data_IF_812590107981
#
_entry.id   IF_812590107981
#
_cell.length_a   1.000
_cell.length_b   1.000
_cell.length_c   1.000
_cell.angle_alpha   90.00
_cell.angle_beta   90.00
_cell.angle_gamma   90.00
#
_symmetry.space_group_name_H-M   'P 1'
#
loop_
_entity.id
_entity.type
_entity.pdbx_description
1 polymer ?
#
# COMPACT_ATOMS: atom_id res chain seq x y z
N UNK A 1 50.46 -19.93 0.42
CA UNK A 1 49.84 -18.83 -0.26
C UNK A 1 49.55 -17.91 1.25
N UNK A 2 50.19 -17.14 1.88
CA UNK A 2 49.93 -16.58 2.98
C UNK A 2 48.87 -15.47 3.04
N UNK A 3 47.98 -15.64 3.79
CA UNK A 3 46.69 -14.54 4.07
C UNK A 3 47.07 -13.26 4.33
N UNK A 4 46.66 -12.77 3.75
CA UNK A 4 47.30 -10.65 4.44
C UNK A 4 46.05 -10.22 4.99
N UNK A 5 45.86 -10.43 6.15
CA UNK A 5 44.89 -9.48 7.02
C UNK A 5 45.07 -8.26 7.14
N UNK A 6 44.60 -7.81 6.18
CA UNK A 6 44.31 -5.91 6.47
C UNK A 6 43.89 -5.93 7.64
N UNK A 7 44.51 -5.55 9.12
CA UNK A 7 44.62 -4.83 10.20
C UNK A 7 43.75 -3.31 9.74
N UNK A 8 42.27 -2.99 9.80
CA UNK A 8 41.86 -1.91 9.84
C UNK A 8 42.42 -0.86 10.83
N UNK A 9 43.28 0.08 10.77
CA UNK A 9 43.86 0.62 11.56
C UNK A 9 42.51 1.96 12.12
N UNK A 10 42.12 1.81 13.37
CA UNK A 10 41.48 2.77 13.57
C UNK A 10 41.69 3.67 14.28
N UNK A 11 41.65 5.58 13.30
CA UNK A 11 42.54 6.64 13.14
C UNK A 11 42.50 6.75 14.49
N UNK A 12 43.16 7.97 15.60
CA UNK A 12 43.80 8.06 16.69
C UNK A 12 42.73 9.45 16.93
N UNK A 13 41.98 9.84 17.84
CA UNK A 13 41.38 10.80 18.34
C UNK A 13 41.62 12.22 18.16
N UNK A 14 43.04 12.45 18.09
CA UNK A 14 43.48 13.16 17.59
C UNK A 14 43.74 13.63 15.89
N UNK A 15 43.88 12.63 15.39
CA UNK A 15 43.68 12.81 13.24
C UNK A 15 42.28 12.85 13.48
N UNK A 16 41.23 12.22 14.04
CA UNK A 16 39.73 12.79 14.20
C UNK A 16 39.50 13.92 14.24
N UNK A 17 40.10 14.66 15.41
CA UNK A 17 40.09 16.13 15.71
C UNK A 17 40.01 17.06 14.35
N UNK A 18 41.67 16.10 13.96
CA UNK A 18 42.03 17.34 12.89
C UNK A 18 41.09 17.10 11.58
N UNK A 19 40.39 16.00 10.92
CA UNK A 19 39.96 16.47 10.22
C UNK A 19 38.58 17.18 10.35
N UNK A 20 37.69 16.96 11.57
CA UNK A 20 36.90 17.94 11.70
C UNK A 20 37.21 18.85 11.84
N UNK A 21 38.31 19.59 12.38
CA UNK A 21 38.85 20.91 12.14
C UNK A 21 39.13 21.94 10.39
N UNK A 22 39.36 20.65 9.59
CA UNK A 22 39.68 20.82 8.06
C UNK A 22 38.22 20.88 7.26
N UNK A 23 37.67 20.32 8.03
CA UNK A 23 36.32 20.17 7.36
C UNK A 23 35.00 21.36 8.31
N UNK A 24 35.61 22.16 8.89
CA UNK A 24 34.76 23.21 9.94
C UNK A 24 35.63 24.25 9.24
N UNK A 25 36.72 24.48 8.95
CA UNK A 25 37.38 25.88 8.07
C UNK A 25 37.13 25.20 6.63
N UNK A 26 36.77 24.66 5.87
CA UNK A 26 36.53 24.81 4.78
C UNK A 26 35.14 25.15 4.56
N UNK A 27 34.11 24.28 5.52
CA UNK A 27 32.81 25.04 5.90
C UNK A 27 32.79 26.30 5.35
N UNK A 28 33.35 26.95 6.61
CA UNK A 28 33.35 28.51 6.88
C UNK A 28 33.86 29.11 5.42
N UNK A 29 34.94 28.47 5.07
CA UNK A 29 35.14 29.11 3.82
C UNK A 29 34.28 29.25 2.51
N UNK A 30 33.90 28.41 2.33
CA UNK A 30 32.63 28.40 1.23
C UNK A 30 31.33 29.24 1.64
N UNK A 31 30.97 29.47 3.33
CA UNK A 31 30.11 30.30 3.78
C UNK A 31 30.03 31.61 3.48
N UNK A 32 32.06 31.97 3.14
CA UNK A 32 32.77 33.26 3.66
C UNK A 32 32.76 33.84 1.70
N UNK A 33 32.23 33.01 0.77
CA UNK A 33 32.47 33.26 -0.15
C UNK A 33 31.69 34.91 -0.65
N UNK A 34 32.16 35.85 -1.02
CA UNK A 34 31.61 36.99 -1.00
C UNK A 34 30.62 36.96 -2.24
N UNK A 35 29.57 37.02 -1.69
CA UNK A 35 27.95 37.49 -2.05
C UNK A 35 28.11 38.71 -2.36
N UNK A 36 28.48 39.26 -3.30
CA UNK A 36 28.47 40.73 -4.18
C UNK A 36 26.95 40.95 -3.51
N UNK A 37 26.63 42.41 -3.21
CA UNK A 37 25.01 42.82 -3.04
C UNK A 37 24.89 42.83 -3.93
N UNK A 38 23.55 42.07 -4.29
CA UNK A 38 22.77 42.65 -5.43
C UNK A 38 22.22 43.75 -5.40
N UNK A 39 23.03 44.86 -6.55
CA UNK A 39 22.21 46.05 -6.58
C UNK A 39 21.02 46.23 -6.47
N UNK A 40 20.30 47.18 -5.94
CA UNK A 40 18.51 46.89 -5.78
C UNK A 40 18.41 47.79 -7.40
N UNK A 41 17.75 47.24 -8.08
CA UNK A 41 16.98 47.75 -9.52
C UNK A 41 17.35 47.28 -10.60
N UNK A 42 18.55 45.70 -10.92
CA UNK A 42 18.84 45.15 -11.67
C UNK A 42 17.93 43.83 -12.27
N UNK A 43 17.05 43.55 -11.23
CA UNK A 43 15.96 42.80 -11.97
C UNK A 43 14.58 43.37 -12.07
N UNK A 44 14.79 43.92 -13.37
CA UNK A 44 13.12 43.72 -14.40
C UNK A 44 12.57 42.22 -14.03
N UNK A 45 12.09 42.16 -13.39
CA UNK A 45 10.92 40.92 -13.24
C UNK A 45 10.01 41.04 -14.29
N UNK A 46 10.15 40.73 -15.90
CA UNK A 46 8.76 40.71 -15.91
C UNK A 46 8.01 39.09 -15.88
N UNK A 47 7.44 39.52 -15.15
CA UNK A 47 6.39 38.61 -14.60
C UNK A 47 5.57 38.64 -15.93
N UNK A 48 4.94 37.12 -16.42
CA UNK A 48 4.02 37.11 -17.02
C UNK A 48 2.72 37.71 -17.07
N UNK A 49 1.93 38.85 -17.14
CA UNK A 49 0.76 38.61 -16.76
C UNK A 49 -0.20 37.39 -17.30
N UNK A 50 -0.32 36.48 -16.69
CA UNK A 50 -0.86 35.82 -16.59
C UNK A 50 -2.36 36.36 -16.61
N UNK A 51 -3.25 36.63 -17.76
CA UNK A 51 -4.57 37.15 -17.73
C UNK A 51 -5.55 35.09 -16.83
N UNK A 52 -5.41 35.47 -15.74
CA UNK A 52 -6.27 34.86 -15.18
C UNK A 52 -7.76 34.96 -15.77
N UNK A 53 -8.45 34.12 -15.96
CA UNK A 53 -9.89 34.34 -15.99
C UNK A 53 -10.51 35.14 -14.91
N UNK A 54 -11.38 35.83 -15.19
CA UNK A 54 -12.35 36.90 -13.59
C UNK A 54 -12.67 35.47 -13.00
N UNK A 55 -12.11 35.56 -11.48
CA UNK A 55 -12.93 34.66 -10.67
C UNK A 55 -14.54 34.05 -10.80
N UNK A 56 -14.95 33.14 -11.80
CA UNK A 56 -16.12 32.69 -11.52
C UNK A 56 -16.62 32.01 -10.01
N UNK A 57 -17.81 33.03 -9.19
CA UNK A 57 -18.11 33.11 -8.10
C UNK A 57 -17.15 32.47 -7.03
N UNK A 58 -16.60 33.15 -6.13
CA UNK A 58 -16.15 32.24 -4.79
C UNK A 58 -16.92 31.31 -4.08
N UNK A 59 -16.35 30.41 -4.43
CA UNK A 59 -17.44 29.42 -4.09
C UNK A 59 -17.13 29.79 -2.20
N UNK A 60 -18.15 29.43 -1.45
CA UNK A 60 -18.13 29.78 -0.23
C UNK A 60 -16.83 28.36 0.73
N UNK A 61 -16.22 28.70 1.29
CA UNK A 61 -15.78 27.03 2.28
C UNK A 61 -16.70 26.16 2.81
N UNK A 62 -17.85 26.72 3.33
CA UNK A 62 -18.97 25.08 3.59
C UNK A 62 -19.32 25.04 2.09
N UNK A 63 -19.57 25.98 1.00
CA UNK A 63 -19.32 24.24 -0.08
C UNK A 63 -18.81 23.94 -0.39
N UNK A 64 -17.42 24.06 -0.32
CA UNK A 64 -15.85 23.39 -0.35
C UNK A 64 -16.09 22.16 0.56
N UNK A 65 -16.25 22.48 1.36
CA UNK A 65 -16.62 21.58 2.97
C UNK A 65 -17.50 20.51 2.45
N UNK A 66 -18.92 20.89 2.05
CA UNK A 66 -20.03 20.23 2.36
C UNK A 66 -19.78 19.35 0.84
N UNK A 67 -19.21 19.63 -0.21
CA UNK A 67 -18.44 18.79 -1.40
C UNK A 67 -17.47 17.53 -0.62
N UNK A 68 -16.63 18.15 0.09
CA UNK A 68 -15.73 17.18 0.24
C UNK A 68 -16.13 16.14 1.40
N UNK A 69 -17.39 16.60 1.93
CA UNK A 69 -18.10 15.76 3.33
C UNK A 69 -18.74 14.77 2.21
N UNK A 70 -19.75 15.26 1.59
CA UNK A 70 -20.55 14.67 0.29
C UNK A 70 -19.63 13.29 -0.23
N UNK A 71 -18.53 14.18 -1.24
CA UNK A 71 -17.50 13.30 -1.81
C UNK A 71 -17.35 12.30 -0.72
N UNK A 72 -16.55 12.28 0.59
CA UNK A 72 -16.42 10.98 1.72
C UNK A 72 -17.49 10.49 1.63
N UNK A 73 -19.03 11.06 2.24
CA UNK A 73 -20.13 9.96 2.39
C UNK A 73 -20.05 9.34 1.67
N UNK A 74 -20.09 9.95 0.05
CA UNK A 74 -20.46 9.39 -1.01
C UNK A 74 -19.45 8.49 -1.76
N UNK A 75 -18.26 8.09 -1.59
CA UNK A 75 -17.20 7.72 -1.52
C UNK A 75 -17.38 6.75 0.31
N UNK A 76 -18.24 6.18 0.29
CA UNK A 76 -18.25 4.43 0.96
C UNK A 76 -17.79 3.46 -0.33
N UNK A 77 -16.45 3.74 -0.42
CA UNK A 77 -15.69 2.45 -1.22
C UNK A 77 -16.88 1.41 -0.85
N UNK A 78 -17.87 0.95 -1.34
CA UNK A 78 -18.83 -0.03 -1.04
C UNK A 78 -17.82 -1.18 -1.61
N UNK A 79 -17.51 -1.77 -0.05
CA UNK A 79 -16.51 -2.67 0.10
C UNK A 79 -17.70 -4.21 -0.29
N UNK A 80 -18.88 -3.84 -1.10
CA UNK A 80 -19.27 -4.79 -1.20
C UNK A 80 -19.38 -5.87 -2.56
N UNK A 81 -18.06 -5.11 -3.30
CA UNK A 81 -17.25 -5.79 -3.96
C UNK A 81 -15.71 -6.67 -3.67
N UNK A 82 -15.56 -6.47 -2.37
CA UNK A 82 -13.93 -7.11 -1.65
C UNK A 82 -14.54 -7.59 -0.52
N UNK A 83 -15.50 -8.51 -0.64
CA UNK A 83 -15.78 -9.39 0.70
C UNK A 83 -14.54 -10.67 0.86
N UNK A 84 -13.47 -10.67 -0.38
CA UNK A 84 -12.62 -11.61 -0.23
C UNK A 84 -11.51 -11.19 -0.70
N UNK A 85 -10.67 -11.13 0.62
CA UNK A 85 -9.05 -10.39 0.61
C UNK A 85 -8.44 -11.45 0.84
N UNK A 86 -6.92 -11.43 0.18
CA UNK A 86 -6.07 -12.03 0.40
C UNK A 86 -4.39 -11.40 1.04
N UNK A 87 -4.18 -11.76 1.74
CA UNK A 87 -3.18 -10.86 2.79
C UNK A 87 -2.07 -11.49 2.23
N UNK A 88 -0.94 -10.58 1.99
CA UNK A 88 0.36 -10.89 1.03
C UNK A 88 1.73 -10.07 1.72
N UNK A 89 2.88 -10.47 1.66
CA UNK A 89 3.90 -9.22 1.74
C UNK A 89 5.05 -9.50 0.65
N UNK A 90 5.22 -8.71 0.37
CA UNK A 90 7.07 -8.68 -0.70
C UNK A 90 7.96 -9.47 -0.28
N UNK A 91 7.70 -10.07 1.36
CA UNK A 91 8.84 -10.46 1.53
C UNK A 91 8.72 -12.00 1.29
N UNK A 92 7.84 -12.92 0.52
CA UNK A 92 7.24 -13.88 0.07
C UNK A 92 7.84 -14.33 -1.09
N UNK A 93 7.64 -15.61 -1.38
CA UNK A 93 8.66 -15.76 -2.99
C UNK A 93 8.08 -15.49 -4.00
N UNK A 94 8.57 -15.05 -5.24
CA UNK A 94 8.13 -14.41 -6.16
C UNK A 94 6.85 -14.87 -6.97
N UNK A 95 7.03 -16.56 -6.94
CA UNK A 95 6.26 -17.37 -7.96
C UNK A 95 5.20 -17.65 -7.00
N UNK A 96 5.31 -17.62 -5.37
CA UNK A 96 4.22 -18.15 -4.65
C UNK A 96 3.04 -16.85 -5.08
N UNK A 97 4.07 -15.39 -5.06
CA UNK A 97 2.80 -14.02 -5.29
C UNK A 97 2.42 -13.83 -6.73
N UNK A 98 2.93 -14.44 -7.74
CA UNK A 98 2.98 -14.51 -9.25
C UNK A 98 1.52 -15.46 -9.08
N UNK A 99 1.34 -16.56 -8.25
CA UNK A 99 0.21 -17.72 -8.15
C UNK A 99 -0.66 -17.51 -7.51
N UNK A 100 -0.29 -17.12 -6.62
CA UNK A 100 -1.64 -15.91 -5.39
C UNK A 100 -2.11 -14.58 -6.27
N UNK A 101 -1.46 -13.76 -7.01
CA UNK A 101 -2.32 -13.33 -8.48
C UNK A 101 -2.97 -13.49 -9.46
N UNK A 102 -2.73 -14.80 -9.65
CA UNK A 102 -3.40 -15.42 -10.56
C UNK A 102 -4.44 -15.99 -9.88
N UNK A 103 -4.77 -16.55 -9.15
CA UNK A 103 -5.59 -17.15 -8.43
C UNK A 103 -6.91 -15.54 -7.83
N UNK A 104 -6.27 -14.80 -7.44
CA UNK A 104 -6.77 -13.60 -7.09
C UNK A 104 -7.55 -12.84 -8.09
N UNK A 105 -7.53 -12.98 -9.60
CA UNK A 105 -8.07 -12.58 -10.19
C UNK A 105 -8.76 -13.73 -10.88
N UNK A 106 -9.10 -14.60 -10.74
CA UNK A 106 -10.04 -16.01 -10.87
C UNK A 106 -10.61 -15.93 -9.85
N UNK A 107 -10.63 -15.55 -8.62
CA UNK A 107 -11.93 -15.61 -7.57
C UNK A 107 -12.07 -14.15 -7.32
N UNK A 108 -11.89 -13.04 -7.94
CA UNK A 108 -12.08 -11.67 -7.84
C UNK A 108 -11.72 -11.14 -5.98
N UNK A 109 -10.42 -11.84 -6.01
CA UNK A 109 -10.24 -11.08 -4.90
C UNK A 109 -9.47 -10.02 -4.73
N UNK A 110 -9.09 -9.31 -3.64
CA UNK A 110 -8.46 -8.14 -3.83
C UNK A 110 -6.69 -8.81 -2.60
N UNK A 111 -5.97 -8.26 -2.80
CA UNK A 111 -4.40 -8.17 -2.91
C UNK A 111 -4.26 -7.27 -1.75
N UNK A 112 -3.80 -7.26 -0.26
CA UNK A 112 -3.40 -6.62 0.69
C UNK A 112 -2.49 -6.37 1.08
N UNK A 113 -1.33 -5.48 1.11
CA UNK A 113 -0.13 -5.71 1.81
C UNK A 113 0.04 -4.79 3.12
N UNK A 114 0.62 -5.06 4.26
CA UNK A 114 0.74 -4.07 5.33
C UNK A 114 1.21 -2.65 5.05
N UNK A 115 2.13 -3.17 4.22
CA UNK A 115 2.82 -1.86 3.84
C UNK A 115 4.12 -1.54 2.77
N UNK A 116 5.08 -0.42 2.49
CA UNK A 116 5.39 -0.25 1.39
C UNK A 116 7.07 -1.10 1.84
N UNK A 117 7.59 -1.89 0.48
CA UNK A 117 8.51 -2.54 0.83
C UNK A 117 9.83 -1.82 0.91
N UNK A 118 10.81 -2.00 1.67
CA UNK A 118 11.49 -1.37 2.18
C UNK A 118 11.13 0.52 2.61
N UNK A 119 10.12 0.51 2.89
CA UNK A 119 9.62 2.25 3.30
C UNK A 119 9.71 2.90 1.80
N UNK A 120 9.58 2.25 0.65
CA UNK A 120 9.76 2.81 -0.26
C UNK A 120 8.30 2.57 -1.28
N UNK A 121 7.47 3.91 -1.52
CA UNK A 121 6.35 3.42 -2.42
C UNK A 121 7.00 3.04 -3.68
N UNK A 122 7.81 3.82 -4.23
CA UNK A 122 8.42 3.33 -5.99
C UNK A 122 8.95 1.75 -5.68
N UNK A 123 9.63 1.54 -5.02
CA UNK A 123 10.11 -0.03 -5.19
C UNK A 123 8.62 -0.67 -4.78
N UNK A 124 7.85 -0.56 -3.91
CA UNK A 124 6.13 -1.49 -3.59
C UNK A 124 5.64 -1.29 -5.31
N UNK A 125 5.61 0.01 -5.77
CA UNK A 125 4.72 -0.54 -6.85
C UNK A 125 5.98 -1.19 -8.15
N UNK A 126 7.46 -0.91 -8.08
CA UNK A 126 7.70 -2.18 -9.05
C UNK A 126 7.44 -3.34 -8.76
N UNK A 127 7.93 -3.71 -7.64
CA UNK A 127 7.82 -5.14 -7.13
C UNK A 127 6.44 -5.41 -7.70
N UNK A 128 4.93 -4.99 -6.91
CA UNK A 128 4.01 -5.01 -7.28
C UNK A 128 3.79 -5.32 -9.13
N UNK A 129 4.19 -4.40 -9.85
CA UNK A 129 4.34 -4.69 -11.29
C UNK A 129 5.00 -6.01 -12.10
N UNK A 130 5.93 -6.18 -11.06
CA UNK A 130 6.90 -7.47 -11.32
C UNK A 130 5.77 -8.83 -11.00
N UNK A 131 5.08 -8.69 -10.47
CA UNK A 131 4.08 -10.02 -10.22
C UNK A 131 3.12 -9.55 -10.06
N UNK A 132 2.10 -8.88 -10.69
CA UNK A 132 0.99 -8.82 -10.79
C UNK A 132 0.50 -8.74 -12.21
N UNK A 133 1.08 -9.76 -12.77
CA UNK A 133 0.90 -10.09 -14.55
C UNK A 133 -0.45 -9.90 -14.60
N UNK A 134 -1.53 -10.98 -13.92
CA UNK A 134 -2.67 -10.96 -13.60
C UNK A 134 -3.72 -9.42 -13.74
N UNK A 135 -3.03 -8.65 -13.54
CA UNK A 135 -3.73 -7.29 -13.67
C UNK A 135 -4.48 -7.24 -12.30
N UNK A 136 -4.67 -7.92 -10.85
CA UNK A 136 -5.64 -7.37 -9.89
C UNK A 136 -4.98 -6.52 -9.06
N UNK A 137 -6.77 -5.77 -8.40
CA UNK A 137 -6.08 -4.55 -7.21
C UNK A 137 -5.41 -5.43 -6.20
N UNK A 138 -4.21 -4.32 -6.40
CA UNK A 138 -3.44 -4.30 -4.73
C UNK A 138 -3.74 -2.95 -3.48
N UNK A 139 -4.11 -3.20 -2.59
CA UNK A 139 -3.64 -2.34 -1.96
C UNK A 139 -2.96 -2.21 -0.98
N UNK A 140 -2.63 -0.89 -0.15
CA UNK A 140 -1.63 -1.26 1.69
C UNK A 140 -2.60 -0.36 2.00
N UNK A 141 -2.66 -1.30 2.88
CA UNK A 141 -3.78 -1.40 4.31
C UNK A 141 -3.17 -1.63 5.48
N UNK A 142 -2.50 -1.23 6.14
CA UNK A 142 -2.08 -1.63 7.25
C UNK A 142 -3.11 -2.22 8.49
N UNK A 143 -3.84 -1.24 8.56
CA UNK A 143 -5.47 -0.94 8.67
C UNK A 143 -6.40 -2.38 8.94
N UNK A 144 -6.83 -2.92 7.74
CA UNK A 144 -7.46 -4.19 7.31
C UNK A 144 -6.19 -5.11 7.90
N UNK A 145 -4.81 -5.49 8.40
CA UNK A 145 -4.10 -6.30 8.88
C UNK A 145 -4.53 -6.92 10.49
N UNK A 146 -4.79 -5.28 11.12
CA UNK A 146 -4.99 -4.90 12.36
C UNK A 146 -6.72 -5.54 12.56
N UNK A 147 -7.50 -4.81 11.61
CA UNK A 147 -8.84 -5.19 12.10
C UNK A 147 -8.85 -6.96 12.07
N UNK A 148 -8.21 -7.53 11.15
CA UNK A 148 -8.44 -9.28 10.53
C UNK A 148 -7.52 -10.17 11.58
N UNK A 149 -7.10 -9.17 12.32
CA UNK A 149 -6.04 -10.10 13.14
C UNK A 149 -4.89 -10.92 12.39
N UNK A 150 -4.48 -10.17 11.16
CA UNK A 150 -3.64 -11.49 10.49
C UNK A 150 -2.34 -10.74 11.00
N UNK A 151 -1.43 -12.01 11.04
CA UNK A 151 -0.10 -12.07 11.88
C UNK A 151 0.79 -12.65 10.83
N UNK A 152 0.64 -13.50 10.26
CA UNK A 152 1.39 -14.07 9.08
C UNK A 152 0.34 -13.78 7.34
N UNK A 153 1.43 -14.61 6.80
CA UNK A 153 0.89 -14.89 5.24
C UNK A 153 1.62 -15.65 4.87
N UNK A 154 1.06 -16.12 3.79
CA UNK A 154 -0.39 -16.10 3.14
C UNK A 154 -1.51 -15.98 4.06
N UNK A 155 -2.50 -14.71 3.91
CA UNK A 155 -3.67 -15.10 4.79
C UNK A 155 -4.81 -14.75 3.65
N UNK A 156 -6.08 -15.58 4.30
CA UNK A 156 -7.40 -15.14 3.30
C UNK A 156 -8.29 -15.14 4.03
N UNK A 157 -9.31 -14.04 3.80
CA UNK A 157 -9.83 -13.83 4.30
C UNK A 157 -11.39 -13.48 3.52
N UNK A 158 -12.67 -13.87 4.30
CA UNK A 158 -14.41 -13.65 3.77
C UNK A 158 -14.50 -12.49 4.67
N UNK A 159 -15.21 -11.56 4.22
CA UNK A 159 -15.94 -10.36 5.49
C UNK A 159 -17.15 -10.51 5.09
N UNK A 160 -17.94 -10.04 5.96
CA UNK A 160 -19.15 -9.37 5.28
C UNK A 160 -19.24 -7.88 5.38
N UNK A 161 -20.13 -6.65 4.99
CA UNK A 161 -20.09 -5.48 5.13
C UNK A 161 -19.75 -4.89 6.44
N UNK A 162 -20.06 -5.64 7.38
CA UNK A 162 -20.49 -5.15 8.58
C UNK A 162 -19.06 -5.12 9.79
N UNK A 163 -18.12 -5.98 8.66
CA UNK A 163 -16.65 -6.02 8.77
C UNK A 163 -15.87 -5.04 8.75
N UNK A 164 -16.34 -3.77 8.44
CA UNK A 164 -16.11 -2.51 8.69
C UNK A 164 -16.37 -1.66 9.55
N UNK A 165 -17.12 -2.30 10.55
CA UNK A 165 -17.68 -1.49 11.90
C UNK A 165 -15.94 -1.77 12.76
N UNK A 166 -15.33 -1.35 12.48
CA UNK A 166 -14.13 -1.61 13.57
C UNK A 166 -14.61 -1.36 14.74
N UNK A 167 -14.13 -1.86 15.70
CA UNK A 167 -14.17 -1.99 17.41
C UNK A 167 -13.07 -0.97 17.74
N UNK A 168 -13.05 -0.57 18.76
CA UNK A 168 -12.51 0.69 19.82
C UNK A 168 -10.78 0.20 19.58
N UNK A 169 -10.87 -1.06 19.98
CA UNK A 169 -9.29 -1.53 19.49
C UNK A 169 -9.08 -1.49 18.35
N UNK A 170 -9.43 -1.16 17.53
CA UNK A 170 -9.41 -0.99 15.58
C UNK A 170 -9.49 -2.68 15.63
N UNK A 171 -9.81 -3.32 16.01
CA UNK A 171 -10.44 -4.73 15.47
C UNK A 171 -11.62 -5.07 14.88
N UNK A 172 -12.21 -5.98 14.04
CA UNK A 172 -13.40 -6.25 13.50
C UNK A 172 -14.62 -7.33 14.45
N UNK A 173 -15.29 -7.50 14.37
CA UNK A 173 -16.55 -8.19 15.30
C UNK A 173 -15.75 -9.37 14.73
N UNK A 174 -15.57 -10.75 15.49
CA UNK A 174 -14.80 -12.18 15.29
C UNK A 174 -16.17 -12.53 13.85
N UNK A 175 -17.40 -12.36 14.54
CA UNK A 175 -18.65 -12.72 13.77
C UNK A 175 -18.80 -12.52 12.78
N UNK A 176 -18.03 -11.28 11.56
CA UNK A 176 -18.20 -10.62 10.91
C UNK A 176 -16.93 -10.86 9.75
N UNK A 177 -16.18 -12.08 9.57
CA UNK A 177 -15.21 -12.68 8.98
C UNK A 177 -14.95 -13.86 9.46
N UNK A 178 -14.24 -14.49 8.75
CA UNK A 178 -12.83 -15.93 8.89
C UNK A 178 -12.25 -16.04 7.58
N UNK A 179 -10.93 -15.78 8.29
CA UNK A 179 -10.02 -15.92 7.98
C UNK A 179 -9.02 -17.87 7.91
N UNK A 180 -8.46 -17.92 7.03
CA UNK A 180 -7.46 -18.99 7.24
C UNK A 180 -5.90 -18.63 6.63
N UNK A 181 -4.75 -19.23 7.20
CA UNK A 181 -3.66 -18.81 6.98
C UNK A 181 -2.91 -19.92 6.15
N UNK A 182 -2.08 -20.26 5.44
CA UNK A 182 -1.21 -21.08 4.88
C UNK A 182 -1.09 -21.01 3.69
N UNK A 183 -0.12 -21.54 2.97
CA UNK A 183 0.00 -21.50 1.31
C UNK A 183 -0.76 -22.30 0.63
N UNK A 184 -1.80 -22.28 0.79
CA UNK A 184 -3.19 -22.93 -0.09
C UNK A 184 -3.72 -22.33 -1.15
N UNK A 185 -4.46 -23.12 -1.96
CA UNK A 185 -4.99 -22.51 -2.93
C UNK A 185 -6.18 -21.32 -2.20
N UNK A 186 -6.38 -20.36 -3.15
CA UNK A 186 -7.42 -19.64 -2.77
C UNK A 186 -9.16 -20.23 -2.89
N UNK A 187 -9.40 -20.98 -3.85
CA UNK A 187 -10.35 -22.02 -3.95
C UNK A 187 -10.58 -23.08 -2.52
N UNK A 188 -9.30 -23.74 -2.12
CA UNK A 188 -9.32 -23.84 -0.76
C UNK A 188 -10.09 -23.74 0.10
N UNK A 189 -9.02 -22.17 0.05
CA UNK A 189 -9.30 -21.54 1.04
C UNK A 189 -11.21 -21.10 1.43
N UNK A 190 -11.87 -20.85 0.37
CA UNK A 190 -13.13 -20.80 -0.17
C UNK A 190 -13.89 -21.78 0.49
N UNK A 191 -13.88 -22.86 -0.35
CA UNK A 191 -14.38 -23.94 0.22
C UNK A 191 -14.29 -24.40 1.70
N UNK A 192 -12.94 -24.12 2.17
CA UNK A 192 -12.61 -24.22 3.78
C UNK A 192 -13.78 -23.46 5.05
N UNK A 193 -13.71 -22.19 4.14
CA UNK A 193 -14.77 -21.22 4.90
C UNK A 193 -16.01 -21.54 4.19
N UNK A 194 -16.50 -21.92 3.83
CA UNK A 194 -17.56 -22.24 3.37
C UNK A 194 -18.40 -23.49 4.37
N UNK A 195 -17.69 -24.17 4.93
CA UNK A 195 -17.13 -25.42 5.49
C UNK A 195 -17.60 -25.11 7.14
N UNK A 196 -16.95 -24.22 7.33
CA UNK A 196 -16.02 -24.02 8.65
C UNK A 196 -17.00 -22.42 9.20
N UNK A 197 -17.37 -21.54 8.82
CA UNK A 197 -17.44 -20.14 8.85
C UNK A 197 -18.91 -20.83 9.49
N UNK A 198 -19.20 -19.16 10.21
CA UNK A 198 -20.49 -18.65 10.89
C UNK A 198 -21.47 -18.57 9.45
N UNK A 199 -22.57 -18.90 9.43
CA UNK A 199 -23.48 -18.95 8.43
C UNK A 199 -23.94 -17.76 7.24
N UNK A 200 -23.44 -16.65 7.54
CA UNK A 200 -23.55 -15.21 7.14
C UNK A 200 -21.83 -15.45 5.91
N UNK A 201 -21.13 -15.91 6.74
CA UNK A 201 -19.92 -15.97 5.78
C UNK A 201 -19.89 -16.82 4.95
N UNK A 202 -20.21 -18.02 5.37
CA UNK A 202 -20.16 -19.40 4.83
C UNK A 202 -21.29 -18.91 3.37
N UNK A 203 -22.18 -18.44 3.47
CA UNK A 203 -23.11 -17.90 1.82
C UNK A 203 -22.25 -17.04 1.19
N UNK A 204 -21.28 -16.35 1.70
CA UNK A 204 -20.61 -15.29 0.88
C UNK A 204 -19.65 -16.39 -0.04
N UNK A 205 -19.05 -17.06 1.08
CA UNK A 205 -18.18 -18.17 0.65
C UNK A 205 -18.81 -18.95 -0.80
N UNK A 206 -19.53 -19.27 -0.54
CA UNK A 206 -20.47 -20.28 -1.28
C UNK A 206 -21.14 -19.31 -2.75
N UNK A 207 -21.66 -18.23 -2.31
CA UNK A 207 -21.67 -17.23 -3.52
C UNK A 207 -20.94 -17.00 -4.13
N UNK A 208 -19.43 -16.89 -3.90
CA UNK A 208 -18.63 -16.37 -4.42
C UNK A 208 -17.85 -17.58 -5.59
N UNK A 209 -17.58 -18.98 -4.50
CA UNK A 209 -17.52 -20.49 -5.21
C UNK A 209 -18.57 -20.47 -6.75
N UNK A 210 -19.52 -20.69 -6.61
CA UNK A 210 -21.06 -20.60 -7.63
C UNK A 210 -20.85 -19.28 -8.86
N UNK A 211 -20.03 -18.52 -8.81
CA UNK A 211 -19.15 -17.53 -9.45
C UNK A 211 -18.24 -17.90 -10.01
N UNK A 212 -17.47 -18.36 -9.87
CA UNK A 212 -16.18 -19.04 -10.10
C UNK A 212 -16.47 -20.41 -10.92
N UNK A 213 -17.80 -21.06 -10.65
CA UNK A 213 -17.91 -22.44 -11.78
C UNK A 213 -18.76 -22.29 -12.36
N UNK A 214 -19.88 -20.84 -12.26
CA UNK A 214 -20.24 -20.54 -13.57
C UNK A 214 -19.36 -19.92 -14.42
N UNK A 215 -18.07 -18.78 -14.43
CA UNK A 215 -17.34 -18.03 -15.12
C UNK A 215 -16.40 -19.36 -16.15
N UNK A 216 -16.13 -20.47 -15.10
CA UNK A 216 -15.55 -21.34 -15.74
C UNK A 216 -15.74 -22.91 -16.74
N UNK A 217 -17.42 -22.75 -16.58
CA UNK A 217 -18.43 -23.49 -17.23
C UNK A 217 -18.23 -23.29 -18.59
N UNK A 218 -17.95 -24.35 -19.52
CA UNK A 218 -17.78 -23.82 -20.98
C UNK A 218 -19.26 -23.67 -21.64
N UNK A 219 -18.99 -22.34 -21.90
CA UNK A 219 -19.94 -21.88 -22.37
C UNK A 219 -21.26 -22.57 -23.31
N UNK A 220 -22.05 -22.70 -23.04
CA UNK A 220 -23.22 -23.46 -24.03
C UNK A 220 -23.18 -22.48 -25.20
N UNK A 221 -22.77 -23.13 -26.35
CA UNK A 221 -22.93 -22.18 -27.51
C UNK A 221 -24.46 -23.09 -27.82
N UNK A 222 -25.01 -21.52 -28.55
CA UNK A 222 -26.65 -21.46 -28.71
C UNK A 222 -26.06 -21.42 -30.30
#
# INVERSE_FOLDING_TARGET
>A
MPAVSQQLEIPSNEAIQKIMQEQAASRSAALNGKIDPVKPGTFKATVPVIDAPAPTKTESLDDVIARFNAAKDGKKVSHGANDFIIFVSFSMPKDTLERLAQQARETGAVMVVRGFKNGSQMQTKQAALEVNKAGVPWEINPNLFKAFKVESVPTFVVASAEAESVLDDGCSPDATFTSITGDISAMLALDTIRLRAQPEIAKLAEARLQKIYKQQAPGTVH
#
